data_IF_249765077044
#
_entry.id   IF_249765077044
#
_cell.length_a   1.000
_cell.length_b   1.000
_cell.length_c   1.000
_cell.angle_alpha   90.00
_cell.angle_beta   90.00
_cell.angle_gamma   90.00
#
_symmetry.space_group_name_H-M   'P 1'
#
loop_
_entity.id
_entity.type
_entity.pdbx_description
1 polymer ?
#
# COMPACT_ATOMS: atom_id res chain seq x y z
N UNK A 1 12.91 18.59 -26.48
CA UNK A 1 12.89 19.01 -24.74
C UNK A 1 12.02 20.43 -24.78
N UNK A 2 10.99 20.18 -24.45
CA UNK A 2 10.49 21.79 -24.09
C UNK A 2 11.57 22.56 -22.88
N UNK A 3 11.85 23.77 -23.33
CA UNK A 3 12.28 24.62 -22.02
C UNK A 3 10.92 25.51 -21.79
N UNK A 4 11.15 25.56 -20.41
CA UNK A 4 9.91 26.63 -19.90
C UNK A 4 10.78 27.97 -19.92
N UNK A 5 10.21 29.02 -19.88
CA UNK A 5 10.87 30.43 -19.63
C UNK A 5 10.80 30.37 -17.98
N UNK A 6 11.97 31.39 -16.87
CA UNK A 6 12.47 31.68 -15.59
C UNK A 6 10.97 31.91 -15.40
N UNK A 7 10.49 32.94 -15.73
CA UNK A 7 8.90 33.50 -15.48
C UNK A 7 7.61 32.47 -15.28
N UNK A 8 7.77 31.53 -16.38
CA UNK A 8 7.24 30.00 -16.49
C UNK A 8 7.11 29.68 -14.83
N UNK A 9 8.11 29.19 -15.01
CA UNK A 9 8.64 28.41 -13.67
C UNK A 9 8.34 29.08 -12.53
N UNK A 10 8.79 30.32 -12.36
CA UNK A 10 7.96 31.13 -11.21
C UNK A 10 6.34 30.69 -10.94
N UNK A 11 5.67 31.38 -11.75
CA UNK A 11 4.28 31.52 -11.54
C UNK A 11 4.05 29.69 -11.32
N UNK A 12 4.65 28.76 -12.02
CA UNK A 12 3.79 27.68 -11.54
C UNK A 12 4.37 27.27 -10.40
N UNK A 13 5.50 27.64 -9.62
CA UNK A 13 5.87 27.23 -8.40
C UNK A 13 4.55 28.18 -7.22
N UNK A 14 4.51 29.74 -7.90
CA UNK A 14 3.53 30.28 -6.92
C UNK A 14 2.20 29.87 -6.70
N UNK A 15 1.98 29.06 -8.01
CA UNK A 15 0.63 28.59 -7.92
C UNK A 15 0.23 27.42 -7.19
N UNK A 16 1.50 26.43 -7.28
CA UNK A 16 1.30 25.28 -6.55
C UNK A 16 1.56 25.69 -5.20
N UNK A 17 2.31 26.27 -4.96
CA UNK A 17 2.17 26.69 -3.17
C UNK A 17 0.88 27.46 -2.93
N UNK A 18 0.30 28.35 -3.57
CA UNK A 18 -1.06 28.75 -3.17
C UNK A 18 -2.27 27.65 -3.03
N UNK A 19 -2.15 26.78 -4.26
CA UNK A 19 -2.95 25.76 -3.85
C UNK A 19 -2.81 24.50 -3.27
N UNK A 20 -1.17 24.74 -2.49
CA UNK A 20 -0.83 23.60 -1.33
C UNK A 20 -1.45 24.22 -0.18
N UNK A 21 -1.00 25.79 0.16
CA UNK A 21 -1.88 26.22 1.16
C UNK A 21 -3.39 26.42 1.22
N UNK A 22 -4.07 26.14 0.26
CA UNK A 22 -5.65 26.39 0.08
C UNK A 22 -5.98 25.35 0.20
N UNK A 23 -5.22 23.86 -0.11
CA UNK A 23 -6.28 22.55 -0.78
C UNK A 23 -5.41 21.28 -0.96
N UNK A 24 -4.08 21.81 -0.16
CA UNK A 24 -2.89 20.81 0.43
C UNK A 24 -3.69 19.88 1.12
N UNK A 25 -2.89 17.83 0.90
CA UNK A 25 -3.35 17.16 1.62
C UNK A 25 -2.22 16.15 1.83
N UNK A 26 -1.53 15.96 3.02
CA UNK A 26 -1.00 15.22 3.59
C UNK A 26 -1.26 14.00 4.24
N UNK A 27 -0.61 12.92 3.82
CA UNK A 27 -1.02 11.57 3.96
C UNK A 27 0.69 11.22 5.09
N UNK A 28 0.03 11.18 6.46
CA UNK A 28 1.29 10.40 6.78
C UNK A 28 0.94 8.89 7.75
N UNK A 29 1.73 8.28 6.62
CA UNK A 29 1.33 6.53 7.38
C UNK A 29 2.68 6.33 8.41
N UNK A 30 2.32 5.02 8.81
CA UNK A 30 2.63 4.44 9.72
C UNK A 30 2.77 5.40 11.33
N UNK A 31 1.93 5.51 11.71
CA UNK A 31 2.02 7.08 12.33
C UNK A 31 1.88 5.79 13.91
N UNK A 32 1.48 4.99 13.89
CA UNK A 32 1.52 4.30 15.15
C UNK A 32 2.83 3.67 15.32
N UNK A 33 3.89 3.95 14.57
CA UNK A 33 5.27 3.72 15.10
C UNK A 33 6.17 5.00 15.87
N UNK A 34 5.48 6.30 15.93
CA UNK A 34 5.58 6.91 16.77
C UNK A 34 4.50 6.93 18.25
N UNK A 35 3.77 6.53 18.38
CA UNK A 35 2.68 5.95 19.10
C UNK A 35 3.28 5.19 20.73
N UNK A 36 4.17 4.26 19.91
CA UNK A 36 4.94 3.09 20.51
C UNK A 36 5.64 3.64 21.85
N UNK A 37 4.65 3.24 22.83
CA UNK A 37 5.81 3.56 24.21
C UNK A 37 7.46 2.67 24.26
N UNK A 38 8.13 3.09 23.78
CA UNK A 38 9.86 2.52 23.90
C UNK A 38 9.90 2.01 24.89
N UNK A 39 10.67 0.29 25.01
CA UNK A 39 11.63 -0.27 26.07
C UNK A 39 12.73 -0.28 25.45
N UNK A 40 13.61 0.71 24.88
CA UNK A 40 14.99 0.57 24.59
C UNK A 40 15.70 1.52 25.91
N UNK A 41 16.53 0.36 26.09
CA UNK A 41 18.11 0.70 26.62
C UNK A 41 18.77 1.43 25.56
N UNK A 42 18.35 2.52 25.13
CA UNK A 42 20.02 3.12 24.49
C UNK A 42 19.53 4.86 23.88
N UNK A 43 20.25 5.32 23.43
CA UNK A 43 20.05 7.15 23.27
C UNK A 43 19.14 6.74 21.76
N UNK A 44 17.84 6.18 21.93
CA UNK A 44 16.89 6.23 21.15
C UNK A 44 16.23 8.04 20.94
N UNK A 45 16.10 8.30 19.72
CA UNK A 45 15.28 9.28 19.44
C UNK A 45 13.77 9.30 19.67
N UNK A 46 13.52 10.02 21.07
CA UNK A 46 12.54 10.15 21.87
C UNK A 46 11.30 10.12 20.96
N UNK A 47 10.25 8.67 20.86
CA UNK A 47 9.36 9.16 19.82
C UNK A 47 8.12 9.99 20.10
N UNK A 48 8.55 10.45 21.71
CA UNK A 48 7.88 11.75 22.19
C UNK A 48 8.25 13.18 21.49
N UNK A 49 9.66 13.04 21.44
CA UNK A 49 9.78 14.48 20.40
C UNK A 49 9.18 14.15 18.99
N UNK A 50 9.58 13.54 18.15
CA UNK A 50 8.82 13.54 16.94
C UNK A 50 7.29 13.83 16.99
N UNK A 51 6.77 13.43 17.92
CA UNK A 51 5.15 14.01 18.29
C UNK A 51 5.13 15.75 18.67
N UNK A 52 5.74 16.08 19.12
CA UNK A 52 6.29 16.95 19.09
C UNK A 52 6.72 18.47 18.25
N UNK A 53 7.82 17.73 17.15
CA UNK A 53 8.19 17.87 16.15
C UNK A 53 6.78 18.15 15.40
N UNK A 54 6.05 17.08 15.03
CA UNK A 54 5.17 17.14 13.99
C UNK A 54 3.74 17.97 14.15
N UNK A 55 3.62 18.56 15.86
CA UNK A 55 2.35 18.86 16.34
C UNK A 55 2.85 20.35 15.82
N UNK A 56 3.46 21.27 15.32
CA UNK A 56 3.68 22.80 15.14
C UNK A 56 3.08 22.88 13.98
N UNK A 57 3.33 21.65 13.02
CA UNK A 57 3.06 21.70 11.57
C UNK A 57 1.36 21.18 11.18
N UNK A 58 0.95 20.51 12.19
CA UNK A 58 -0.47 19.74 12.28
C UNK A 58 -1.64 21.19 12.73
N UNK A 59 -0.80 21.64 13.70
CA UNK A 59 -1.11 23.10 14.41
C UNK A 59 -1.56 24.15 13.43
N UNK A 60 -0.59 24.23 12.16
CA UNK A 60 -0.05 25.65 11.45
C UNK A 60 0.71 26.41 11.18
N UNK A 61 1.96 25.93 10.67
CA UNK A 61 3.40 27.01 10.73
C UNK A 61 3.67 27.23 9.39
N UNK A 62 4.48 28.01 9.34
CA UNK A 62 5.24 28.35 8.09
C UNK A 62 6.24 26.95 8.03
N UNK A 63 6.20 26.37 6.84
CA UNK A 63 7.15 25.31 6.85
C UNK A 63 8.52 25.84 5.70
N UNK A 64 9.69 25.91 5.61
CA UNK A 64 10.95 26.49 4.86
C UNK A 64 10.66 24.79 3.29
N UNK A 65 9.99 25.17 2.33
CA UNK A 65 10.91 24.09 1.26
C UNK A 65 11.47 24.55 0.36
N UNK A 66 12.03 23.87 -0.79
CA UNK A 66 12.90 23.98 -1.66
C UNK A 66 12.05 24.94 -2.53
N UNK A 67 11.00 25.40 -2.56
CA UNK A 67 10.50 26.12 -3.56
C UNK A 67 10.05 27.24 -2.50
N UNK A 68 9.93 27.32 -1.72
CA UNK A 68 10.02 28.56 -0.64
C UNK A 68 8.72 28.31 0.22
N UNK A 69 8.49 29.66 1.66
CA UNK A 69 8.00 28.97 2.77
C UNK A 69 6.62 28.51 2.31
N UNK A 70 5.86 27.37 2.86
CA UNK A 70 3.93 27.20 3.05
C UNK A 70 3.82 26.71 3.98
N UNK A 71 2.37 27.57 4.22
CA UNK A 71 1.85 27.78 5.42
C UNK A 71 0.77 26.29 5.11
N UNK A 72 0.79 25.77 6.65
CA UNK A 72 0.08 24.82 6.79
C UNK A 72 -1.56 24.41 7.81
N UNK A 73 -1.92 26.35 8.02
CA UNK A 73 -3.49 25.93 8.40
C UNK A 73 -4.34 25.91 7.86
N UNK A 74 -4.49 25.40 6.29
CA UNK A 74 -5.77 24.92 5.85
C UNK A 74 -4.97 23.59 5.27
N UNK A 75 -4.29 22.49 5.57
CA UNK A 75 -3.58 21.72 4.61
C UNK A 75 -4.57 20.55 5.83
N UNK A 76 -4.83 19.25 4.95
CA UNK A 76 -5.83 18.59 5.53
C UNK A 76 -4.85 17.08 6.10
N UNK A 77 -4.20 17.03 7.14
CA UNK A 77 -3.70 16.12 7.44
C UNK A 77 -4.62 14.94 7.36
N UNK A 78 -3.49 13.75 7.52
CA UNK A 78 -4.79 11.83 7.43
C UNK A 78 -3.36 11.67 7.93
N UNK A 79 -4.00 10.88 9.23
CA UNK A 79 -2.79 10.07 9.55
C UNK A 79 -3.23 8.04 9.36
N UNK A 80 -2.35 7.11 9.10
CA UNK A 80 -2.81 6.01 9.16
C UNK A 80 -1.65 4.64 9.76
N UNK A 81 -2.37 4.42 10.52
CA UNK A 81 -1.25 3.09 10.75
C UNK A 81 -2.45 1.66 11.88
N UNK A 82 -1.38 0.64 11.89
CA UNK A 82 -1.95 -0.07 11.97
C UNK A 82 -2.70 -0.82 13.71
N UNK A 83 -1.83 0.04 14.53
CA UNK A 83 -1.80 0.28 15.57
C UNK A 83 -2.35 -1.11 16.61
N UNK A 84 -1.45 -2.39 16.15
CA UNK A 84 -1.42 -3.35 16.46
C UNK A 84 -0.63 -3.36 17.99
N UNK A 85 0.33 -3.24 18.04
CA UNK A 85 0.94 -2.85 19.50
C UNK A 85 0.53 -1.68 20.70
N UNK A 86 0.54 -0.67 19.82
CA UNK A 86 -0.08 0.77 20.65
C UNK A 86 -1.51 1.25 20.15
N UNK A 87 -2.12 1.93 20.92
CA UNK A 87 -3.29 3.14 20.69
C UNK A 87 -3.05 3.96 20.44
N UNK A 88 -4.31 4.96 19.50
CA UNK A 88 -4.41 6.22 19.34
C UNK A 88 -4.67 7.43 20.46
N UNK A 89 -4.86 6.14 21.82
CA UNK A 89 -4.72 7.10 23.07
C UNK A 89 -2.89 7.49 23.69
N UNK A 90 -2.43 6.72 22.72
CA UNK A 90 -0.91 6.46 23.03
C UNK A 90 -0.19 7.40 22.63
N UNK A 91 -0.56 8.32 21.98
CA UNK A 91 -0.07 9.51 21.07
C UNK A 91 -0.65 10.99 22.65
N UNK A 92 0.46 11.40 22.47
CA UNK A 92 0.01 12.75 23.15
C UNK A 92 -1.06 13.77 23.20
N UNK A 93 -1.62 14.39 24.10
CA UNK A 93 -3.24 14.82 24.31
C UNK A 93 -2.91 15.78 23.12
N UNK A 94 -1.99 16.79 22.76
CA UNK A 94 -2.39 17.80 21.89
C UNK A 94 -2.42 16.67 20.58
N UNK A 95 -1.66 15.81 20.16
CA UNK A 95 -1.67 15.10 18.55
C UNK A 95 -3.40 14.37 18.58
N UNK A 96 -3.55 14.35 19.87
CA UNK A 96 -4.66 13.34 19.71
C UNK A 96 -6.27 14.33 19.64
N UNK A 97 -6.08 15.85 20.11
CA UNK A 97 -6.99 16.87 19.84
C UNK A 97 -7.11 17.34 17.98
N UNK A 98 -6.21 17.02 17.66
CA UNK A 98 -5.79 17.04 16.09
C UNK A 98 -5.99 16.54 15.29
N UNK A 99 -6.26 14.90 15.88
CA UNK A 99 -6.67 13.75 14.72
C UNK A 99 -7.98 13.43 15.37
N UNK A 100 -8.90 14.92 15.58
CA UNK A 100 -10.68 13.99 16.46
C UNK A 100 -11.17 12.93 15.72
N UNK A 101 -11.04 12.95 14.56
CA UNK A 101 -11.81 11.91 13.33
C UNK A 101 -11.39 10.67 13.44
N UNK A 102 -11.51 9.61 13.76
CA UNK A 102 -10.70 8.47 13.40
C UNK A 102 -11.76 7.22 13.28
N UNK A 103 -11.04 6.57 12.03
CA UNK A 103 -11.96 5.43 11.03
C UNK A 103 -11.60 4.40 11.61
N UNK A 104 -11.61 3.02 11.59
CA UNK A 104 -11.29 1.83 11.52
C UNK A 104 -12.02 1.01 10.21
N UNK A 105 -10.84 0.67 9.45
CA UNK A 105 -10.96 0.00 8.14
C UNK A 105 -11.09 -1.35 8.55
N UNK A 106 -12.01 -2.05 7.89
CA UNK A 106 -12.67 -3.43 8.00
C UNK A 106 -11.62 -4.52 7.65
N UNK A 107 -11.50 -5.57 7.55
CA UNK A 107 -10.81 -6.55 7.33
C UNK A 107 -11.53 -6.64 5.73
N UNK A 108 -10.99 -6.90 4.44
CA UNK A 108 -11.27 -7.33 3.45
C UNK A 108 -12.08 -8.36 3.06
N UNK A 109 -12.83 -8.96 2.61
CA UNK A 109 -13.79 -9.82 2.26
C UNK A 109 -13.22 -10.71 1.02
N UNK A 110 -13.90 -11.73 0.69
CA UNK A 110 -13.67 -12.48 -0.53
C UNK A 110 -14.03 -11.89 -2.06
N UNK A 111 -15.48 -11.08 -1.35
CA UNK A 111 -15.82 -9.94 -2.73
C UNK A 111 -14.83 -9.09 -2.81
N UNK A 112 -14.36 -7.97 -1.76
CA UNK A 112 -13.24 -7.17 -2.11
C UNK A 112 -12.46 -7.42 -2.95
N UNK A 113 -11.99 -8.74 -2.40
CA UNK A 113 -10.76 -8.68 -2.92
C UNK A 113 -10.75 -9.37 -4.36
N UNK A 114 -11.55 -10.58 -4.56
CA UNK A 114 -12.08 -10.24 -6.49
C UNK A 114 -12.10 -9.20 -6.93
N UNK A 115 -13.16 -7.73 -6.11
CA UNK A 115 -13.35 -6.50 -6.50
C UNK A 115 -11.93 -6.10 -7.32
N UNK A 116 -11.07 -5.98 -6.29
CA UNK A 116 -9.58 -5.69 -6.22
C UNK A 116 -9.11 -6.30 -7.55
N UNK A 117 -8.96 -7.89 -7.51
CA UNK A 117 -8.44 -8.18 -8.54
C UNK A 117 -8.74 -8.07 -10.19
N UNK A 118 -9.93 -7.49 -10.47
CA UNK A 118 -10.76 -7.15 -11.54
C UNK A 118 -11.36 -5.89 -11.55
N UNK A 119 -11.76 -4.94 -11.09
CA UNK A 119 -12.15 -3.90 -11.46
C UNK A 119 -11.60 -2.37 -11.39
N UNK A 120 -10.23 -2.37 -10.95
CA UNK A 120 -9.43 -1.30 -11.45
C UNK A 120 -9.38 -0.96 -12.57
N UNK A 121 -8.73 0.29 -13.14
CA UNK A 121 -8.27 0.29 -14.43
C UNK A 121 -6.79 -0.52 -14.78
N UNK A 122 -6.24 -0.43 -13.63
CA UNK A 122 -4.71 -1.17 -13.68
C UNK A 122 -5.05 -2.48 -12.71
N UNK A 123 -5.83 -3.30 -12.65
CA UNK A 123 -5.78 -4.35 -11.62
C UNK A 123 -4.54 -5.56 -11.75
N UNK A 124 -4.48 -6.12 -10.57
CA UNK A 124 -3.35 -7.29 -10.66
C UNK A 124 -3.62 -8.46 -11.77
N UNK A 125 -4.98 -8.71 -12.24
CA UNK A 125 -5.02 -9.49 -13.23
C UNK A 125 -4.22 -8.52 -14.97
N UNK A 126 -4.94 -7.68 -15.28
CA UNK A 126 -4.55 -7.11 -16.61
C UNK A 126 -3.17 -6.59 -16.12
N UNK A 127 -2.21 -6.32 -15.45
CA UNK A 127 -0.86 -5.96 -15.25
C UNK A 127 -0.03 -7.54 -15.59
N UNK A 128 -0.38 -8.34 -14.81
CA UNK A 128 0.48 -9.50 -15.45
C UNK A 128 -0.04 -10.14 -16.83
N UNK A 129 -1.22 -10.32 -17.20
CA UNK A 129 -1.43 -10.63 -18.27
C UNK A 129 -0.84 -9.48 -19.83
N UNK A 130 -0.67 -7.96 -19.49
CA UNK A 130 0.02 -7.42 -20.51
C UNK A 130 1.95 -7.72 -19.69
N UNK A 131 1.91 -7.90 -18.65
CA UNK A 131 3.56 -8.28 -18.59
C UNK A 131 3.93 -9.40 -19.18
N UNK A 132 3.44 -10.55 -19.15
CA UNK A 132 3.47 -11.71 -20.07
C UNK A 132 3.32 -11.98 -21.46
N UNK A 133 2.33 -11.16 -22.01
CA UNK A 133 2.20 -10.81 -23.62
C UNK A 133 3.63 -10.08 -24.19
N UNK A 134 3.94 -9.53 -23.17
CA UNK A 134 5.92 -8.68 -23.42
C UNK A 134 6.71 -10.03 -24.34
N UNK A 135 6.41 -11.01 -23.31
CA UNK A 135 6.93 -12.21 -23.86
C UNK A 135 6.81 -13.29 -24.95
N UNK A 136 5.14 -12.45 -25.22
CA UNK A 136 4.21 -13.44 -25.91
C UNK A 136 3.57 -14.67 -25.66
N UNK A 137 3.48 -14.46 -24.22
CA UNK A 137 2.62 -15.68 -23.47
C UNK A 137 1.12 -15.05 -23.80
N UNK A 138 -0.12 -15.57 -23.43
CA UNK A 138 -1.68 -15.05 -23.36
C UNK A 138 -1.64 -15.38 -21.86
N UNK A 139 -2.02 -14.73 -21.39
CA UNK A 139 -2.27 -15.05 -20.10
C UNK A 139 -4.07 -14.99 -19.68
N UNK A 140 -4.99 -15.69 -19.46
CA UNK A 140 -6.31 -15.83 -19.69
C UNK A 140 -6.92 -16.24 -18.37
N UNK A 141 -7.40 -15.23 -17.14
CA UNK A 141 -7.77 -16.01 -15.86
C UNK A 141 -9.51 -15.75 -16.02
N UNK A 142 -9.83 -17.31 -15.90
CA UNK A 142 -11.41 -17.36 -15.77
C UNK A 142 -12.09 -16.89 -14.36
N UNK A 143 -13.33 -17.03 -14.38
CA UNK A 143 -14.42 -16.66 -13.09
C UNK A 143 -13.80 -17.46 -11.55
N UNK A 144 -13.92 -19.09 -12.10
CA UNK A 144 -13.44 -19.73 -10.96
C UNK A 144 -11.85 -19.63 -10.54
N UNK A 145 -10.82 -19.45 -11.45
CA UNK A 145 -9.79 -19.20 -10.92
C UNK A 145 -9.45 -17.78 -10.25
N UNK A 146 -10.24 -16.75 -10.35
CA UNK A 146 -10.20 -15.23 -9.78
C UNK A 146 -10.80 -15.37 -8.16
N UNK A 147 -11.54 -16.36 -8.27
CA UNK A 147 -12.56 -17.18 -7.16
C UNK A 147 -11.55 -17.02 -5.90
N UNK A 148 -10.90 -18.14 -6.50
CA UNK A 148 -9.90 -19.20 -5.57
C UNK A 148 -8.95 -18.32 -5.25
N UNK A 149 -8.76 -17.50 -6.38
CA UNK A 149 -7.27 -16.66 -5.41
C UNK A 149 -7.86 -15.98 -4.67
N UNK A 150 -9.04 -15.07 -4.71
CA UNK A 150 -9.97 -14.25 -3.49
C UNK A 150 -10.01 -14.83 -2.30
N UNK A 151 -10.92 -16.18 -2.49
CA UNK A 151 -10.78 -16.98 -1.10
C UNK A 151 -9.65 -17.68 -0.24
N UNK A 152 -8.03 -18.15 -1.34
CA UNK A 152 -7.13 -18.04 -0.74
C UNK A 152 -6.10 -17.12 -0.18
N UNK A 153 -6.62 -16.02 -0.52
CA UNK A 153 -5.81 -14.62 -0.47
C UNK A 153 -7.13 -14.31 1.27
N UNK A 154 -7.85 -14.12 1.41
CA UNK A 154 -9.24 -13.94 2.36
C UNK A 154 -8.99 -15.02 3.65
N UNK A 155 -8.48 -16.38 3.26
CA UNK A 155 -7.82 -17.43 4.25
C UNK A 155 -6.99 -16.78 4.62
N UNK A 156 -5.54 -16.66 4.17
CA UNK A 156 -4.53 -16.38 4.26
C UNK A 156 -4.28 -15.61 5.51
N UNK A 157 -4.70 -14.06 5.08
CA UNK A 157 -5.05 -13.29 6.14
C UNK A 157 -6.19 -13.45 7.38
N UNK A 158 -6.24 -13.79 7.31
CA UNK A 158 -7.00 -14.83 8.39
C UNK A 158 -6.76 -15.72 9.38
N UNK A 159 -5.35 -16.49 9.03
CA UNK A 159 -4.93 -17.56 9.67
C UNK A 159 -3.54 -16.81 10.03
N UNK A 160 -2.67 -15.71 9.34
CA UNK A 160 -1.38 -15.07 9.30
C UNK A 160 -1.66 -14.05 9.59
N UNK A 161 -0.69 -12.74 9.74
CA UNK A 161 -0.81 -11.93 9.92
C UNK A 161 -1.85 -10.78 7.90
N UNK A 162 -2.57 -10.30 8.68
CA UNK A 162 -3.33 -9.57 7.92
C UNK A 162 -2.62 -8.02 7.57
N UNK A 163 -2.31 -8.36 5.81
CA UNK A 163 -1.25 -7.41 5.21
C UNK A 163 -2.34 -6.97 4.36
N UNK A 164 -3.53 -6.82 4.29
CA UNK A 164 -4.50 -6.66 3.36
C UNK A 164 -4.55 -6.98 1.79
N UNK A 165 -4.80 -5.69 1.04
CA UNK A 165 -4.53 -6.11 -0.31
C UNK A 165 -3.07 -6.52 -1.15
N UNK A 166 -2.35 -6.07 -0.16
CA UNK A 166 -0.71 -6.82 -0.96
C UNK A 166 -0.98 -8.20 -0.69
N UNK A 167 -1.62 -9.16 -0.07
CA UNK A 167 -1.47 -10.11 0.15
C UNK A 167 -1.70 -11.05 -1.82
N UNK A 168 -2.67 -10.61 -2.19
CA UNK A 168 -2.51 -10.56 -3.63
C UNK A 168 -1.57 -10.31 -4.51
N UNK A 169 -0.74 -9.26 -4.01
CA UNK A 169 0.66 -9.58 -5.33
C UNK A 169 1.51 -10.85 -4.96
N UNK A 170 1.40 -10.83 -3.56
CA UNK A 170 2.38 -12.22 -3.50
C UNK A 170 1.59 -13.77 -3.74
N UNK A 171 0.63 -13.69 -3.34
CA UNK A 171 -0.29 -15.03 -3.94
C UNK A 171 0.14 -15.35 -5.29
N UNK A 172 -0.10 -13.97 -6.47
CA UNK A 172 -0.14 -13.79 -8.20
C UNK A 172 1.58 -14.01 -8.31
N UNK A 173 2.21 -13.75 -7.41
CA UNK A 173 3.89 -14.03 -8.11
C UNK A 173 3.77 -15.55 -7.67
N UNK A 174 3.45 -16.14 -6.69
CA UNK A 174 3.49 -17.47 -6.33
C UNK A 174 3.27 -18.15 -7.48
N UNK A 175 1.66 -18.07 -8.00
CA UNK A 175 1.00 -18.91 -9.19
C UNK A 175 1.64 -18.66 -10.19
N UNK A 176 2.53 -17.71 -10.70
CA UNK A 176 2.76 -17.47 -11.90
C UNK A 176 4.53 -17.67 -11.89
N UNK A 177 5.10 -17.71 -10.85
CA UNK A 177 6.68 -17.83 -10.56
C UNK A 177 7.27 -18.52 -11.69
N UNK A 178 6.64 -20.06 -12.09
CA UNK A 178 7.23 -21.05 -13.07
C UNK A 178 6.50 -20.42 -14.35
N UNK A 179 5.55 -19.96 -14.64
CA UNK A 179 4.91 -19.37 -16.06
C UNK A 179 6.14 -17.97 -16.32
N UNK A 180 6.58 -17.14 -15.60
CA UNK A 180 6.90 -16.32 -15.67
C UNK A 180 8.83 -16.45 -15.67
N UNK A 181 9.32 -17.52 -15.43
CA UNK A 181 10.44 -17.83 -15.53
C UNK A 181 10.75 -18.38 -16.53
N UNK A 182 9.77 -19.27 -17.19
CA UNK A 182 9.62 -20.10 -18.58
C UNK A 182 8.88 -19.45 -19.37
N UNK A 183 8.43 -18.25 -19.66
CA UNK A 183 7.65 -17.39 -20.61
C UNK A 183 8.66 -17.31 -22.00
N UNK A 184 10.02 -16.96 -21.66
CA UNK A 184 10.57 -17.26 -23.06
C UNK A 184 10.87 -17.91 -24.11
N UNK A 185 11.07 -19.04 -23.36
CA UNK A 185 11.29 -20.90 -23.90
C UNK A 185 9.57 -21.90 -24.01
N UNK A 186 8.89 -21.28 -23.13
CA UNK A 186 7.42 -21.91 -23.17
C UNK A 186 7.13 -22.05 -24.95
N UNK A 187 6.94 -23.87 -24.79
CA UNK A 187 6.02 -23.82 -26.28
C UNK A 187 4.99 -23.68 -26.11
N UNK A 188 4.04 -23.60 -24.95
CA UNK A 188 2.33 -23.07 -24.81
C UNK A 188 2.18 -21.81 -24.78
N UNK A 189 2.08 -21.12 -25.64
CA UNK A 189 2.11 -19.64 -25.67
C UNK A 189 0.64 -19.25 -24.67
N UNK A 190 -0.36 -20.13 -24.45
CA UNK A 190 -1.71 -19.48 -24.19
C UNK A 190 -2.00 -20.66 -22.46
N UNK A 191 -1.82 -19.29 -21.82
CA UNK A 191 -2.12 -20.58 -20.22
C UNK A 191 -3.56 -19.95 -19.36
N UNK A 192 -3.96 -21.00 -19.14
CA UNK A 192 -5.64 -20.46 -18.42
C UNK A 192 -5.20 -21.11 -16.60
N UNK A 193 -5.38 -19.81 -16.59
CA UNK A 193 -5.49 -19.85 -14.55
C UNK A 193 -6.47 -20.14 -14.18
N UNK A 194 -7.10 -20.85 -13.91
CA UNK A 194 -8.68 -21.43 -13.17
C UNK A 194 -7.88 -22.31 -11.96
N UNK A 195 -9.64 -22.67 -11.21
CA UNK A 195 -9.33 -23.04 -10.21
C UNK A 195 -8.51 -24.09 -9.94
N UNK A 196 -8.50 -25.18 -10.40
CA UNK A 196 -7.06 -26.14 -10.43
C UNK A 196 -5.90 -25.59 -10.95
N UNK A 197 -5.33 -24.87 -11.89
CA UNK A 197 -4.51 -24.54 -12.07
C UNK A 197 -3.50 -23.60 -10.38
N UNK A 198 -4.90 -22.72 -9.91
CA UNK A 198 -4.80 -22.35 -8.72
C UNK A 198 -4.21 -23.57 -7.40
N UNK A 199 -5.08 -24.77 -7.45
CA UNK A 199 -4.74 -25.37 -6.42
C UNK A 199 -3.65 -26.02 -6.32
N UNK A 200 -3.09 -26.16 -7.53
CA UNK A 200 -1.90 -27.04 -8.47
C UNK A 200 -0.67 -26.59 -7.51
N UNK A 201 -0.66 -24.54 -7.94
CA UNK A 201 0.58 -23.96 -7.76
C UNK A 201 0.53 -23.45 -5.96
N UNK A 202 -0.44 -23.86 -5.39
CA UNK A 202 -0.45 -23.45 -3.91
C UNK A 202 -0.71 -24.64 -3.24
N UNK A 203 -0.81 -25.77 -3.56
CA UNK A 203 -0.84 -26.25 -2.52
C UNK A 203 0.68 -26.96 -2.18
N UNK A 204 1.43 -26.94 -3.04
CA UNK A 204 3.20 -26.85 -2.51
C UNK A 204 3.72 -26.08 -1.06
N UNK A 205 2.69 -25.32 -0.90
CA UNK A 205 2.50 -23.66 -0.04
C UNK A 205 2.22 -24.52 1.05
N UNK A 206 0.60 -24.54 0.70
CA UNK A 206 0.12 -25.23 2.12
C UNK A 206 0.72 -26.03 2.54
N UNK A 207 1.45 -27.40 2.33
CA UNK A 207 2.22 -28.46 3.01
C UNK A 207 3.17 -28.25 3.33
N UNK A 208 4.29 -27.02 3.27
CA UNK A 208 5.30 -26.60 3.97
C UNK A 208 4.56 -25.07 5.17
N UNK A 209 4.19 -25.48 6.27
CA UNK A 209 3.89 -24.55 6.80
C UNK A 209 5.41 -23.74 7.37
N UNK A 210 6.31 -23.85 7.93
CA UNK A 210 7.54 -23.13 7.31
C UNK A 210 7.70 -22.10 6.60
N UNK A 211 7.65 -22.68 5.19
CA UNK A 211 7.42 -21.99 3.83
C UNK A 211 6.90 -20.56 3.97
N UNK A 212 5.37 -20.94 4.54
CA UNK A 212 3.84 -20.37 4.16
C UNK A 212 4.60 -18.49 4.56
N UNK A 213 5.28 -18.49 6.41
CA UNK A 213 5.55 -18.23 7.24
C UNK A 213 6.48 -16.74 6.44
N UNK A 214 7.52 -17.52 5.35
CA UNK A 214 8.71 -16.66 4.81
C UNK A 214 8.06 -16.00 3.32
N UNK A 215 7.17 -16.87 2.79
CA UNK A 215 6.58 -16.71 1.18
C UNK A 215 5.51 -16.03 0.79
N UNK A 216 4.31 -16.32 2.07
CA UNK A 216 3.37 -15.66 2.32
C UNK A 216 3.12 -14.69 3.30
#
# INVERSE_FOLDING_TARGET
TLKFDEDVYEYIVDKAIEATEEAGIVFIDEFDKIAEKGRSNGPDVSREGVQRDILPIVEGATVNTKYGPVKTDHILFIAAGAFHVSKPSDLIPELQGRFPIRVELQSLTVDDFRRILTEPNQSLVKQYTALLATDGVTLEFTDDGINAIAEYAHRVNQETENIGARRLHTILEKILENVAYEAPDIETKHIIVNKDFVADKLNDVVQNVDLSHYIL
#
